data_IF_249730133875
#
_entry.id   IF_249730133875
#
_cell.length_a   1.000
_cell.length_b   1.000
_cell.length_c   1.000
_cell.angle_alpha   90.00
_cell.angle_beta   90.00
_cell.angle_gamma   90.00
#
_symmetry.space_group_name_H-M   'P 1'
#
loop_
_entity.id
_entity.type
_entity.pdbx_description
1 polymer ?
#
# COMPACT_ATOMS: atom_id res chain seq x y z
N UNK A 1 -8.77 -6.27 -15.47
CA UNK A 1 -7.60 -6.13 -14.62
C UNK A 1 -7.47 -4.42 -14.51
N UNK A 2 -7.20 -3.98 -13.55
CA UNK A 2 -6.61 -2.58 -13.49
C UNK A 2 -4.86 -3.08 -12.44
N UNK A 3 -3.94 -1.95 -13.26
CA UNK A 3 -2.41 -2.09 -12.55
C UNK A 3 -2.26 -0.75 -12.29
N UNK A 4 -2.31 -0.44 -10.68
CA UNK A 4 -1.95 0.89 -9.93
C UNK A 4 -0.93 0.98 -9.05
N UNK A 5 -0.39 2.29 -9.33
CA UNK A 5 0.91 2.60 -8.16
C UNK A 5 0.52 2.41 -6.39
N UNK A 6 1.73 2.19 -5.38
CA UNK A 6 1.81 3.14 -4.47
C UNK A 6 2.82 3.98 -4.02
N UNK A 7 2.68 4.99 -3.05
CA UNK A 7 3.75 5.64 -2.16
C UNK A 7 3.83 4.77 -1.40
N UNK A 8 3.17 4.05 -0.37
CA UNK A 8 3.27 3.14 0.72
C UNK A 8 2.19 1.96 0.48
N UNK A 9 2.29 0.56 0.93
CA UNK A 9 1.74 -0.47 0.98
C UNK A 9 1.99 -0.94 2.68
N UNK A 10 1.00 -1.44 3.33
CA UNK A 10 1.12 -2.18 4.40
C UNK A 10 1.16 -3.78 4.42
N UNK A 11 1.05 -4.58 5.36
CA UNK A 11 1.30 -6.18 5.65
C UNK A 11 -0.42 -6.56 5.05
N UNK A 12 -1.21 -5.76 5.51
CA UNK A 12 -2.71 -5.77 5.13
C UNK A 12 -3.27 -5.09 4.01
N UNK A 13 -2.15 -5.17 2.92
CA UNK A 13 -2.33 -4.28 1.57
C UNK A 13 -3.02 -3.03 1.82
N UNK A 14 -3.19 -2.77 3.10
CA UNK A 14 -3.99 -0.99 2.86
C UNK A 14 -3.04 -0.46 1.64
N UNK A 15 -3.25 0.62 0.90
CA UNK A 15 -2.59 1.72 0.40
C UNK A 15 -2.58 2.81 0.31
N UNK A 16 -1.40 3.49 0.71
CA UNK A 16 -1.55 4.94 0.65
C UNK A 16 -1.08 5.76 -1.23
N UNK A 17 -1.72 6.61 -1.43
CA UNK A 17 -1.40 7.37 -2.46
C UNK A 17 -1.54 8.74 -2.21
N UNK A 18 -1.74 9.35 -0.61
CA UNK A 18 -1.79 10.97 -0.88
C UNK A 18 -0.82 11.58 0.28
N UNK A 19 -0.02 10.87 0.74
CA UNK A 19 1.06 11.23 1.66
C UNK A 19 2.18 10.73 1.71
N UNK A 20 3.24 11.50 1.66
CA UNK A 20 4.68 11.08 1.26
C UNK A 20 5.20 10.88 3.12
N UNK A 21 6.30 10.06 2.49
CA UNK A 21 7.40 9.48 4.12
C UNK A 21 7.62 10.25 4.95
N UNK A 22 7.27 11.72 5.18
CA UNK A 22 7.58 12.85 5.82
C UNK A 22 6.39 13.25 6.44
N UNK A 23 4.92 12.25 5.89
CA UNK A 23 3.91 12.90 6.65
C UNK A 23 3.11 13.80 5.72
N UNK A 24 3.96 14.23 4.60
CA UNK A 24 3.12 15.62 3.99
C UNK A 24 1.97 14.96 2.98
N UNK A 25 1.47 16.18 2.74
CA UNK A 25 0.42 15.63 1.43
C UNK A 25 0.82 16.30 0.52
N UNK A 26 1.02 15.34 -0.81
CA UNK A 26 1.81 15.70 -1.92
C UNK A 26 1.03 14.50 -3.26
N UNK A 27 0.35 13.84 -2.88
CA UNK A 27 -0.09 12.76 -3.56
C UNK A 27 -1.82 13.26 -4.17
N UNK A 28 -2.38 12.09 -4.40
CA UNK A 28 -4.08 12.36 -4.67
C UNK A 28 -4.36 10.89 -5.02
N UNK A 29 -5.77 11.18 -4.66
CA UNK A 29 -6.82 9.52 -4.29
C UNK A 29 -6.92 8.82 -5.93
N UNK A 30 -7.63 10.19 -6.63
CA UNK A 30 -7.89 9.21 -8.09
C UNK A 30 -8.99 8.60 -7.93
N UNK A 31 -8.79 7.52 -9.32
CA UNK A 31 -10.04 6.83 -8.68
C UNK A 31 -9.13 5.30 -8.86
N UNK A 32 -8.41 5.35 -7.76
CA UNK A 32 -7.56 4.40 -7.10
C UNK A 32 -8.26 2.84 -6.52
N UNK A 33 -9.06 3.55 -5.43
CA UNK A 33 -9.93 3.24 -4.56
C UNK A 33 -11.04 2.38 -5.46
N UNK A 34 -11.52 3.23 -6.42
CA UNK A 34 -12.77 3.03 -7.16
C UNK A 34 -12.32 1.80 -8.53
N UNK A 35 -10.66 1.73 -8.71
CA UNK A 35 -10.97 0.68 -9.75
C UNK A 35 -10.51 -0.39 -9.32
N UNK A 36 -9.41 -0.32 -8.34
CA UNK A 36 -9.16 -1.29 -7.51
C UNK A 36 -10.31 -2.16 -7.06
N UNK A 37 -11.89 -1.94 -6.17
CA UNK A 37 -12.78 -2.06 -5.65
C UNK A 37 -13.85 -2.78 -6.92
N UNK A 38 -13.78 -1.86 -8.39
CA UNK A 38 -14.41 -2.43 -9.40
C UNK A 38 -13.59 -3.77 -10.12
N UNK A 39 -12.30 -3.50 -9.86
CA UNK A 39 -11.82 -4.58 -10.97
C UNK A 39 -12.00 -6.11 -10.24
N UNK A 40 -11.89 -7.10 -11.60
CA UNK A 40 -11.88 -8.62 -11.21
C UNK A 40 -10.80 -9.03 -10.56
N UNK A 41 -9.52 -8.23 -10.95
CA UNK A 41 -8.43 -8.31 -10.04
C UNK A 41 -7.57 -6.46 -10.12
N UNK A 42 -7.27 -6.70 -9.14
CA UNK A 42 -6.24 -5.18 -8.69
C UNK A 42 -4.83 -5.64 -8.11
N UNK A 43 -3.58 -5.17 -8.96
CA UNK A 43 -2.97 -5.41 -9.10
C UNK A 43 -1.87 -4.01 -8.57
N UNK A 44 -1.55 -4.05 -7.62
CA UNK A 44 -0.28 -2.87 -6.59
C UNK A 44 1.13 -2.82 -7.17
N UNK A 45 1.59 -2.32 -8.44
CA UNK A 45 2.99 -2.51 -8.69
C UNK A 45 3.90 -1.57 -7.81
N UNK A 46 5.19 -1.33 -7.31
CA UNK A 46 6.15 -0.45 -7.10
C UNK A 46 6.98 -1.38 -6.65
N UNK A 47 8.62 -0.48 -6.58
CA UNK A 47 9.61 -0.75 -5.95
C UNK A 47 9.56 -1.45 -5.26
N UNK A 48 10.32 -2.15 -4.10
CA UNK A 48 10.43 -2.45 -2.57
C UNK A 48 10.78 -0.71 -2.44
N UNK A 49 12.03 -0.47 -2.47
CA UNK A 49 12.48 0.40 -1.93
C UNK A 49 12.49 1.58 -2.83
N UNK A 50 12.26 3.21 -2.86
CA UNK A 50 12.45 4.04 -2.82
C UNK A 50 13.65 5.31 -2.64
N UNK A 51 14.71 5.35 -3.13
CA UNK A 51 16.35 5.41 -2.37
C UNK A 51 16.48 4.70 -1.20
N UNK A 52 15.75 5.43 0.30
CA UNK A 52 15.98 5.00 1.53
C UNK A 52 14.57 4.70 2.05
N UNK A 53 13.48 5.05 1.57
CA UNK A 53 12.40 5.01 1.74
C UNK A 53 11.93 3.31 1.40
N UNK A 54 11.26 2.51 2.46
CA UNK A 54 10.36 1.34 1.98
C UNK A 54 8.83 2.02 1.61
N UNK A 55 8.64 1.11 0.54
CA UNK A 55 7.34 1.42 0.16
C UNK A 55 6.32 -0.06 1.03
N UNK A 56 6.70 -0.99 0.97
CA UNK A 56 6.13 -1.45 1.54
C UNK A 56 6.74 -1.71 3.32
N UNK A 57 5.61 -1.22 4.23
CA UNK A 57 5.45 -0.57 5.88
C UNK A 57 4.84 -1.63 6.43
N UNK A 58 4.63 -1.41 7.75
CA UNK A 58 4.02 -2.34 8.85
C UNK A 58 2.89 -1.56 8.97
N UNK A 59 2.45 -0.16 8.75
CA UNK A 59 0.99 0.44 8.37
C UNK A 59 1.33 1.68 7.79
N UNK A 60 0.64 1.82 7.17
CA UNK A 60 0.29 3.00 5.88
C UNK A 60 0.20 4.30 6.58
N UNK A 61 0.80 5.30 6.61
CA UNK A 61 0.03 6.45 7.12
C UNK A 61 -1.33 7.45 6.80
N UNK A 62 -1.25 6.71 5.17
CA UNK A 62 -2.70 7.48 4.99
C UNK A 62 -3.33 6.22 4.35
N UNK A 63 -4.73 5.70 4.74
CA UNK A 63 -5.70 4.54 3.83
C UNK A 63 -6.25 5.41 3.00
N UNK A 64 -6.03 5.18 1.48
CA UNK A 64 -6.45 5.60 0.08
C UNK A 64 -7.58 4.40 -0.36
N UNK A 65 -6.82 3.19 -0.25
CA UNK A 65 -7.39 1.76 -1.27
C UNK A 65 -7.48 1.01 0.13
N UNK A 66 -8.46 0.39 0.68
CA UNK A 66 -8.14 -0.67 1.47
C UNK A 66 -8.15 -1.87 0.84
N UNK A 67 -7.14 -2.77 1.73
CA UNK A 67 -6.36 -4.21 0.95
C UNK A 67 -7.47 -5.24 0.62
N UNK A 68 -8.61 -5.26 1.07
CA UNK A 68 -9.89 -5.92 0.85
C UNK A 68 -9.83 -5.95 -0.89
N UNK A 69 -9.53 -4.75 -1.75
CA UNK A 69 -9.93 -4.05 -2.86
C UNK A 69 -8.36 -4.55 -3.77
N UNK A 70 -7.27 -5.03 -2.39
CA UNK A 70 -6.16 -5.09 -3.55
C UNK A 70 -5.73 -7.13 -3.62
N UNK A 71 -6.01 -7.24 -4.58
CA UNK A 71 -5.27 -8.97 -4.75
C UNK A 71 -3.76 -9.04 -5.03
N UNK A 72 -2.94 -8.74 -5.71
CA UNK A 72 -1.66 -8.77 -5.61
C UNK A 72 -0.87 -7.10 -5.32
N UNK A 73 0.22 -7.42 -4.83
CA UNK A 73 1.27 -6.97 -5.10
C UNK A 73 2.17 -7.30 -5.60
N UNK A 74 2.99 -6.27 -6.71
CA UNK A 74 3.80 -6.81 -7.61
C UNK A 74 5.37 -5.94 -7.03
N UNK A 75 6.29 -6.09 -6.58
CA UNK A 75 7.82 -5.24 -6.48
C UNK A 75 8.95 -6.34 -7.69
N UNK A 76 9.79 -5.15 -7.64
CA UNK A 76 11.55 -5.96 -8.22
C UNK A 76 12.01 -7.21 -7.12
N UNK A 77 11.60 -7.00 -6.23
CA UNK A 77 11.87 -8.15 -5.03
C UNK A 77 11.14 -9.48 -5.11
N UNK A 78 9.64 -9.47 -6.07
CA UNK A 78 8.74 -10.88 -5.73
C UNK A 78 7.42 -9.77 -5.59
N UNK A 79 6.65 -11.32 -5.70
CA UNK A 79 5.14 -11.24 -5.66
C UNK A 79 4.56 -11.36 -4.58
N UNK A 80 3.68 -10.90 -4.13
CA UNK A 80 2.42 -11.11 -2.64
C UNK A 80 1.54 -11.22 -3.29
N UNK A 81 0.52 -12.46 -3.07
CA UNK A 81 -0.83 -12.41 -3.34
C UNK A 81 -1.65 -12.21 -1.85
N UNK A 82 -2.35 -11.51 -1.77
CA UNK A 82 -3.54 -11.17 -0.84
C UNK A 82 -3.83 -12.31 -0.40
N UNK A 83 -3.85 -12.89 0.79
CA UNK A 83 -4.54 -14.13 1.36
C UNK A 83 -5.92 -14.22 1.11
N UNK A 84 -6.65 -13.64 0.80
CA UNK A 84 -8.46 -13.47 0.35
C UNK A 84 -8.65 -13.80 -0.52
N UNK A 85 -7.55 -14.05 -1.65
CA UNK A 85 -7.10 -14.65 -2.96
C UNK A 85 -6.28 -15.79 -2.99
N UNK A 86 -6.35 -16.34 -2.31
CA UNK A 86 -5.40 -17.93 -2.68
C UNK A 86 -5.43 -18.53 -4.02
N UNK A 87 -6.59 -19.13 -4.43
CA UNK A 87 -6.96 -19.23 -5.90
C UNK A 87 -5.37 -18.72 -7.50
N UNK A 88 -5.35 -17.35 -6.52
CA UNK A 88 -4.28 -16.37 -7.72
C UNK A 88 -3.28 -16.97 -7.47
N UNK A 89 -2.84 -17.06 -6.07
CA UNK A 89 -1.56 -17.35 -5.91
C UNK A 89 -1.57 -19.12 -6.14
N UNK A 90 -2.41 -20.06 -6.20
CA UNK A 90 -2.17 -21.54 -6.72
C UNK A 90 -1.57 -21.27 -8.27
N UNK A 91 -2.83 -20.44 -9.17
CA UNK A 91 -2.69 -20.26 -10.75
C UNK A 91 -1.30 -19.80 -11.03
N UNK A 92 -0.62 -18.58 -9.91
CA UNK A 92 0.77 -18.06 -10.55
C UNK A 92 2.05 -19.39 -10.20
N UNK A 93 1.85 -19.86 -8.92
CA UNK A 93 2.59 -21.32 -8.37
C UNK A 93 2.50 -22.07 -9.98
N UNK A 94 1.57 -22.64 -10.75
CA UNK A 94 1.57 -23.33 -11.57
C UNK A 94 2.01 -23.12 -13.05
N UNK A 95 1.71 -21.69 -12.90
CA UNK A 95 2.36 -20.78 -13.97
C UNK A 95 3.99 -21.01 -13.92
N UNK A 96 4.43 -21.34 -13.09
CA UNK A 96 6.07 -21.02 -12.75
C UNK A 96 6.68 -20.21 -11.88
N UNK A 97 5.35 -18.70 -11.83
CA UNK A 97 5.99 -17.28 -10.97
C UNK A 97 5.69 -17.47 -9.72
N UNK A 98 6.80 -17.38 -9.13
CA UNK A 98 7.33 -17.22 -7.39
C UNK A 98 6.36 -16.45 -6.95
N UNK A 99 5.94 -17.10 -5.28
CA UNK A 99 4.84 -16.17 -5.22
C UNK A 99 6.00 -16.18 -3.44
N UNK A 100 5.70 -15.06 -2.70
CA UNK A 100 6.02 -14.58 -1.63
C UNK A 100 5.08 -14.41 -0.68
N UNK A 101 5.57 -14.43 0.69
CA UNK A 101 4.77 -13.62 1.31
C UNK A 101 4.79 -12.32 1.59
N UNK A 102 3.55 -11.37 2.08
CA UNK A 102 3.96 -9.67 2.16
C UNK A 102 4.83 -9.38 3.33
N UNK A 103 5.16 -10.57 4.11
CA UNK A 103 5.60 -10.28 5.28
C UNK A 103 7.38 -10.98 5.02
N UNK A 104 7.40 -11.19 4.09
CA UNK A 104 9.02 -11.15 2.99
C UNK A 104 9.48 -10.26 2.64
N UNK A 105 8.29 -9.65 1.79
CA UNK A 105 8.99 -8.71 1.34
C UNK A 105 8.82 -7.35 2.09
N UNK A 106 8.06 -7.07 3.45
CA UNK A 106 8.54 -6.14 4.20
C UNK A 106 9.93 -6.23 5.12
N UNK A 107 10.24 -7.46 5.34
CA UNK A 107 10.96 -7.68 6.12
C UNK A 107 12.64 -7.86 4.69
N UNK A 108 12.58 -7.61 3.79
CA UNK A 108 13.40 -7.93 2.44
C UNK A 108 13.19 -6.16 2.79
N UNK A 109 12.34 -5.24 2.56
CA UNK A 109 12.90 -3.72 2.51
C UNK A 109 13.05 -3.40 3.67
N UNK A 110 13.01 -3.52 5.30
CA UNK A 110 13.75 -3.05 6.17
C UNK A 110 15.22 -3.93 5.92
N UNK A 111 15.68 -4.70 5.08
CA UNK A 111 16.90 -4.83 5.46
C UNK A 111 17.43 -4.21 4.68
N UNK A 112 17.01 -3.23 3.67
CA UNK A 112 17.47 -2.71 2.68
C UNK A 112 17.47 -0.83 3.49
N UNK A 113 16.47 -0.28 3.96
CA UNK A 113 16.37 0.33 4.44
C UNK A 113 16.66 0.87 5.71
N UNK A 114 16.57 -0.06 6.78
CA UNK A 114 16.61 0.38 8.41
C UNK A 114 15.19 0.57 8.41
N UNK A 115 15.38 0.75 10.01
CA UNK A 115 13.66 1.07 10.66
C UNK A 115 14.15 2.41 10.08
N UNK A 116 12.49 2.74 10.03
CA UNK A 116 11.92 3.82 9.65
C UNK A 116 11.38 5.09 11.01
N UNK A 117 12.30 6.56 10.83
CA UNK A 117 12.00 6.71 11.84
C UNK A 117 10.35 7.03 11.83
N UNK A 118 9.72 7.19 13.06
CA UNK A 118 8.66 7.77 13.63
C UNK A 118 8.25 9.33 13.08
N UNK A 119 7.04 9.55 12.48
CA UNK A 119 6.98 11.00 12.22
C UNK A 119 6.36 11.39 13.15
N UNK A 120 6.60 12.37 14.17
CA UNK A 120 5.35 13.35 15.17
C UNK A 120 4.64 13.70 14.96
N UNK A 121 3.22 13.43 15.06
CA UNK A 121 2.14 14.56 14.29
C UNK A 121 1.43 15.11 15.77
N UNK A 122 0.30 16.30 15.18
CA UNK A 122 -0.14 16.66 16.37
C UNK A 122 -1.32 16.37 16.23
N UNK A 123 -2.40 16.72 17.43
CA UNK A 123 -3.73 16.41 17.24
C UNK A 123 -4.64 16.68 16.04
N UNK A 124 -4.02 17.57 15.81
CA UNK A 124 -5.33 18.91 14.51
C UNK A 124 -4.91 17.62 13.00
N UNK A 125 -6.58 17.81 13.07
CA UNK A 125 -6.83 16.74 11.80
C UNK A 125 -6.83 17.80 10.64
N UNK A 126 -6.11 17.75 9.49
CA UNK A 126 -5.75 18.79 8.54
C UNK A 126 -6.74 18.34 7.15
N UNK A 127 -6.96 17.12 6.85
CA UNK A 127 -7.78 16.49 5.93
C UNK A 127 -8.46 15.42 6.60
N UNK A 128 -9.53 15.22 5.60
CA UNK A 128 -10.22 14.13 5.85
C UNK A 128 -10.45 13.40 4.72
N UNK A 129 -10.41 11.87 4.59
CA UNK A 129 -10.47 10.90 3.55
C UNK A 129 -11.68 10.26 3.26
N UNK A 130 -12.62 10.84 2.50
CA UNK A 130 -13.63 9.66 2.43
C UNK A 130 -13.28 8.71 1.42
N UNK A 131 -14.28 7.53 1.97
CA UNK A 131 -14.26 6.28 0.40
C UNK A 131 -14.88 6.73 -0.17
N UNK A 132 -15.07 6.06 -1.37
CA UNK A 132 -16.02 6.24 -2.90
C UNK A 132 -17.36 6.04 -2.20
N UNK A 133 -17.62 5.12 -0.86
CA UNK A 133 -19.59 5.37 -0.18
C UNK A 133 -19.64 6.56 0.28
N UNK A 134 -18.49 7.49 0.32
CA UNK A 134 -18.97 8.80 1.51
C UNK A 134 -18.71 8.58 2.68
N UNK A 135 -18.43 7.45 3.56
CA UNK A 135 -17.89 7.44 4.53
C UNK A 135 -16.49 7.71 4.59
N UNK A 136 -16.17 8.22 6.12
CA UNK A 136 -14.78 8.41 6.31
C UNK A 136 -13.97 6.98 6.61
N UNK A 137 -12.78 7.04 5.91
CA UNK A 137 -12.03 5.78 5.54
C UNK A 137 -10.53 6.06 6.78
N UNK A 138 -10.53 7.85 6.61
CA UNK A 138 -9.12 7.92 7.40
C UNK A 138 -9.22 9.42 7.58
N UNK A 139 -7.81 9.79 8.10
CA UNK A 139 -7.44 11.19 8.71
C UNK A 139 -6.75 11.83 8.45
N UNK A 140 -6.07 12.97 7.90
CA UNK A 140 -4.51 13.34 7.94
C UNK A 140 -4.26 14.44 9.22
N UNK A 141 -3.18 14.04 10.06
CA UNK A 141 -2.92 14.76 10.80
C UNK A 141 -1.95 15.88 10.70
N UNK A 142 -1.86 17.50 11.24
CA UNK A 142 -0.73 17.92 10.96
C UNK A 142 0.56 16.97 11.62
N UNK A 143 1.68 17.62 10.60
CA UNK A 143 3.11 16.72 10.78
C UNK A 143 3.80 18.05 12.24
N UNK A 144 4.46 17.54 12.94
CA UNK A 144 4.81 18.39 14.22
C UNK A 144 5.78 19.08 13.38
N UNK A 145 6.23 20.59 13.75
CA UNK A 145 7.33 21.26 13.53
C UNK A 145 8.89 20.62 13.95
#
# INVERSE_FOLDING_TARGET
MVVLSALEIDTQFNVNVLTGSDGVLRGASGGHCDTAIASALSIIVAPLVRGRIPTLVDNVLTCITPGSSVDILVTDHGIAVNPARPELAERLQEAGIKVVSIEWLRERARLLTGEPQPIEFTDRVVAVVRYRDGSVIDVVHQVKE
#
